data_IF_523048519208
#
_entry.id   IF_523048519208
#
_cell.length_a   1.000
_cell.length_b   1.000
_cell.length_c   1.000
_cell.angle_alpha   90.00
_cell.angle_beta   90.00
_cell.angle_gamma   90.00
#
_symmetry.space_group_name_H-M   'P 1'
#
loop_
_entity.id
_entity.type
_entity.pdbx_description
1 polymer ?
#
# COMPACT_ATOMS: atom_id res chain seq x y z
N UNK A 1 16.53 -16.11 -12.06
CA UNK A 1 16.43 -15.26 -10.89
C UNK A 1 15.44 -13.70 -10.95
N UNK A 2 13.99 -13.59 -10.07
CA UNK A 2 13.03 -13.24 -9.88
C UNK A 2 13.71 -11.91 -8.97
N UNK A 3 13.14 -10.53 -8.97
CA UNK A 3 13.54 -9.83 -8.14
C UNK A 3 12.87 -9.66 -6.88
N UNK A 4 12.38 -10.68 -6.53
CA UNK A 4 11.64 -10.95 -5.31
C UNK A 4 11.85 -12.59 -4.53
N UNK A 5 13.25 -12.92 -5.30
CA UNK A 5 13.36 -14.60 -4.78
C UNK A 5 14.09 -14.56 -3.56
N UNK A 6 13.44 -15.14 -2.48
CA UNK A 6 13.80 -15.46 -1.24
C UNK A 6 13.12 -14.66 -0.40
N UNK A 7 12.08 -13.21 -0.79
CA UNK A 7 11.77 -12.21 -0.15
C UNK A 7 10.10 -12.69 0.42
N UNK A 8 9.97 -12.37 1.40
CA UNK A 8 8.82 -12.05 2.09
C UNK A 8 8.02 -10.94 2.40
N UNK A 9 6.95 -10.67 1.99
CA UNK A 9 6.47 -9.59 1.75
C UNK A 9 4.74 -9.74 2.33
N UNK A 10 4.67 -8.38 3.56
CA UNK A 10 3.65 -8.45 3.77
C UNK A 10 2.47 -7.58 2.58
N UNK A 11 1.35 -7.41 2.32
CA UNK A 11 0.51 -6.35 2.01
C UNK A 11 -1.01 -6.23 2.31
N UNK A 12 -1.04 -4.76 3.08
CA UNK A 12 -2.29 -4.65 3.41
C UNK A 12 -3.20 -4.48 2.55
N UNK A 13 -4.04 -4.45 2.95
CA UNK A 13 -5.76 -4.20 1.18
C UNK A 13 -5.01 -5.13 0.31
N UNK A 14 -4.73 -6.20 0.67
CA UNK A 14 -3.69 -7.28 -0.54
C UNK A 14 -5.23 -7.50 -1.60
N UNK A 15 -6.12 -7.72 -1.26
CA UNK A 15 -7.31 -8.55 -1.42
C UNK A 15 -8.39 -8.04 -2.55
N UNK A 16 -8.07 -6.57 -2.89
CA UNK A 16 -8.37 -6.24 -4.20
C UNK A 16 -8.00 -5.14 -4.86
N UNK A 17 -7.92 -4.44 -5.72
CA UNK A 17 -7.45 -3.31 -7.21
C UNK A 17 -5.69 -3.23 -6.69
N UNK A 18 -4.91 -2.22 -6.60
CA UNK A 18 -3.97 -1.73 -6.17
C UNK A 18 -3.17 -2.89 -5.68
N UNK A 19 -3.57 -3.19 -4.27
CA UNK A 19 -2.60 -4.13 -3.35
C UNK A 19 -2.92 -5.64 -3.92
N UNK A 20 -3.93 -6.18 -4.31
CA UNK A 20 -3.81 -7.51 -5.38
C UNK A 20 -2.74 -7.45 -6.39
N UNK A 21 -3.20 -6.39 -7.30
CA UNK A 21 -1.56 -6.11 -8.43
C UNK A 21 -0.47 -5.99 -8.05
N UNK A 22 -0.19 -4.94 -6.17
CA UNK A 22 1.45 -5.89 -5.77
C UNK A 22 1.71 -7.00 -5.11
N UNK A 23 0.54 -7.84 -4.73
CA UNK A 23 0.52 -9.13 -4.52
C UNK A 23 1.12 -10.04 -5.46
N UNK A 24 0.14 -10.33 -6.58
CA UNK A 24 0.23 -10.48 -7.71
C UNK A 24 1.85 -10.60 -8.65
N UNK A 25 2.14 -9.18 -8.62
CA UNK A 25 3.37 -8.43 -9.03
C UNK A 25 4.62 -9.12 -8.52
N UNK A 26 4.80 -9.37 -7.04
CA UNK A 26 5.44 -10.28 -5.98
C UNK A 26 5.85 -11.78 -6.65
N UNK A 27 4.54 -12.06 -6.24
CA UNK A 27 4.75 -13.60 -6.19
C UNK A 27 5.57 -14.21 -7.83
N UNK A 28 4.98 -12.79 -9.21
CA UNK A 28 5.24 -13.51 -10.29
C UNK A 28 6.98 -12.95 -9.98
N UNK A 29 7.56 -12.09 -9.35
CA UNK A 29 9.12 -12.38 -9.80
C UNK A 29 9.58 -13.40 -8.12
N UNK A 30 8.95 -14.35 -7.48
CA UNK A 30 9.30 -15.03 -6.84
C UNK A 30 9.45 -14.78 -5.42
N UNK A 31 8.82 -13.72 -4.82
CA UNK A 31 8.58 -13.53 -3.92
C UNK A 31 7.43 -14.78 -3.10
N UNK A 32 7.71 -15.10 -2.00
CA UNK A 32 6.27 -15.19 -0.91
C UNK A 32 5.08 -13.91 -0.31
N UNK A 33 4.28 -13.91 -0.43
CA UNK A 33 3.53 -13.19 -0.09
C UNK A 33 2.39 -13.54 0.62
N UNK A 34 2.25 -12.55 2.12
CA UNK A 34 1.00 -12.32 2.92
C UNK A 34 0.30 -11.03 2.41
N UNK A 35 -1.08 -12.30 1.54
CA UNK A 35 -2.34 -10.91 0.95
C UNK A 35 -3.16 -10.92 2.17
N UNK A 36 -2.93 -9.78 3.12
CA UNK A 36 -3.52 -9.19 4.77
C UNK A 36 -4.66 -8.38 3.99
N UNK A 37 -5.85 -8.01 4.46
CA UNK A 37 -7.09 -7.60 4.14
C UNK A 37 -8.16 -8.28 5.25
N UNK A 38 -9.33 -6.67 5.51
CA UNK A 38 -10.16 -7.09 6.02
C UNK A 38 -11.13 -8.03 5.61
N UNK A 39 -11.54 -7.93 4.53
CA UNK A 39 -12.30 -9.15 3.88
C UNK A 39 -11.57 -10.20 3.48
N UNK A 40 -11.22 -11.22 4.49
CA UNK A 40 -10.75 -12.14 4.33
C UNK A 40 -11.12 -13.43 3.05
N UNK A 41 -12.11 -13.04 2.51
CA UNK A 41 -12.69 -14.01 1.34
C UNK A 41 -12.05 -13.49 0.43
N UNK A 42 -11.70 -11.84 0.18
CA UNK A 42 -11.14 -11.29 -1.12
C UNK A 42 -9.40 -11.73 -0.73
N UNK A 43 -8.82 -11.76 0.49
CA UNK A 43 -7.63 -12.28 0.89
C UNK A 43 -7.42 -13.30 0.24
N UNK A 44 -8.48 -14.37 0.09
CA UNK A 44 -8.40 -15.97 -0.05
C UNK A 44 -8.24 -16.10 -1.66
N UNK A 45 -9.24 -15.37 -2.11
CA UNK A 45 -9.17 -15.30 -3.64
C UNK A 45 -8.01 -15.05 -4.20
N UNK A 46 -7.35 -13.96 -3.82
CA UNK A 46 -5.35 -13.64 -4.41
C UNK A 46 -4.83 -14.81 -4.05
N UNK A 47 -4.71 -14.81 -2.94
CA UNK A 47 -4.05 -15.75 -2.70
C UNK A 47 -3.74 -17.07 -3.38
N UNK A 48 -5.38 -17.74 -3.36
CA UNK A 48 -5.45 -19.11 -4.62
C UNK A 48 -4.81 -18.72 -5.73
N UNK A 49 -5.27 -17.41 -6.46
CA UNK A 49 -4.83 -17.13 -7.65
C UNK A 49 -2.90 -17.25 -7.78
N UNK A 50 -2.46 -16.87 -6.67
CA UNK A 50 -0.93 -16.80 -6.97
C UNK A 50 -0.95 -18.48 -6.90
N UNK A 51 -1.35 -19.06 -5.93
CA UNK A 51 -1.03 -20.37 -5.98
C UNK A 51 -1.33 -21.64 -6.88
N UNK A 52 -2.35 -21.33 -7.64
CA UNK A 52 -2.27 -21.84 -8.98
C UNK A 52 -1.58 -21.35 -10.26
N UNK A 53 -0.69 -20.74 -10.19
CA UNK A 53 0.07 -19.58 -10.77
C UNK A 53 1.38 -20.50 -10.21
N UNK A 54 1.86 -21.57 -9.30
CA UNK A 54 2.53 -21.91 -8.90
C UNK A 54 3.36 -21.35 -7.89
N UNK A 55 3.37 -19.83 -7.40
CA UNK A 55 3.70 -18.60 -6.65
C UNK A 55 3.40 -19.06 -5.06
N UNK A 56 3.80 -18.31 -3.65
CA UNK A 56 3.89 -18.64 -2.27
C UNK A 56 2.93 -17.51 -1.82
N UNK A 57 1.39 -18.04 -1.19
CA UNK A 57 1.11 -16.58 -0.99
C UNK A 57 0.04 -18.07 0.32
N UNK A 58 -0.05 -16.56 1.09
CA UNK A 58 -0.49 -16.91 2.39
C UNK A 58 -1.76 -16.09 2.83
N UNK A 59 -3.20 -16.20 2.99
CA UNK A 59 -3.87 -15.26 3.10
C UNK A 59 -4.05 -14.93 4.86
N UNK A 60 -4.08 -14.02 5.12
CA UNK A 60 -4.24 -13.32 6.65
C UNK A 60 -5.17 -12.12 6.45
N UNK A 61 -6.53 -12.47 7.59
CA UNK A 61 -7.60 -11.51 7.65
C UNK A 61 -6.51 -10.84 8.77
N UNK A 62 -6.89 -9.32 8.32
CA UNK A 62 -6.58 -8.35 9.27
C UNK A 62 -7.45 -7.04 9.38
N UNK A 63 -7.64 -6.37 10.78
CA UNK A 63 -8.02 -4.97 10.91
C UNK A 63 -6.62 -4.41 10.80
N UNK A 64 -6.43 -3.19 10.21
CA UNK A 64 -5.18 -2.55 10.75
C UNK A 64 -5.48 -1.30 11.76
N UNK A 65 -6.59 -1.15 12.04
CA UNK A 65 -6.88 -0.24 12.70
C UNK A 65 -6.90 -1.16 14.32
N UNK A 66 -6.66 -2.24 14.32
CA UNK A 66 -6.81 -3.16 15.72
C UNK A 66 -5.01 -3.05 16.14
N UNK A 67 -4.70 -3.46 16.93
CA UNK A 67 -3.30 -3.38 17.41
C UNK A 67 -3.28 -5.40 17.57
N UNK A 68 -3.96 -5.62 18.35
CA UNK A 68 -3.79 -7.20 18.11
C UNK A 68 -4.22 -7.69 17.04
N UNK A 69 -4.98 -7.42 16.03
CA UNK A 69 -5.22 -7.73 14.71
C UNK A 69 -3.61 -7.69 13.88
N UNK A 70 -3.23 -6.86 14.13
CA UNK A 70 -1.72 -6.04 13.31
C UNK A 70 -0.45 -6.99 13.80
N UNK A 71 -0.70 -7.59 15.18
CA UNK A 71 0.51 -8.50 15.57
C UNK A 71 0.38 -9.99 15.50
N UNK A 72 -1.37 -10.38 15.59
CA UNK A 72 -1.36 -12.00 15.01
C UNK A 72 -0.92 -11.84 13.25
N UNK A 73 -1.41 -11.18 12.51
CA UNK A 73 -0.72 -10.86 11.18
C UNK A 73 0.65 -11.09 10.91
N UNK A 74 1.58 -10.25 12.03
CA UNK A 74 3.01 -10.73 11.52
C UNK A 74 3.71 -12.15 12.62
N UNK A 75 2.66 -12.13 13.74
CA UNK A 75 2.99 -13.69 13.87
C UNK A 75 2.85 -15.20 13.09
N UNK A 76 1.63 -14.58 12.39
CA UNK A 76 1.10 -15.73 11.54
C UNK A 76 2.32 -15.76 10.25
N UNK A 77 2.52 -14.70 9.42
CA UNK A 77 3.36 -14.58 8.77
C UNK A 77 4.80 -15.14 8.78
N UNK A 78 5.03 -14.97 10.36
CA UNK A 78 6.64 -15.58 10.70
C UNK A 78 6.51 -17.58 11.18
N UNK A 79 5.57 -17.35 11.90
CA UNK A 79 5.10 -19.09 11.56
C UNK A 79 4.94 -19.54 10.39
N UNK A 80 4.84 -19.09 9.22
CA UNK A 80 4.28 -19.53 7.61
C UNK A 80 5.93 -19.54 7.37
N UNK A 81 6.36 -18.23 7.08
CA UNK A 81 7.47 -18.49 6.25
C UNK A 81 8.86 -18.17 6.86
N UNK A 82 8.99 -17.88 8.53
CA UNK A 82 10.08 -17.74 9.30
C UNK A 82 10.45 -16.01 9.22
N UNK A 83 10.10 -15.66 8.34
CA UNK A 83 10.67 -14.51 8.12
C UNK A 83 9.82 -13.21 7.27
N UNK A 84 10.10 -11.70 7.99
CA UNK A 84 9.10 -10.69 7.02
C UNK A 84 10.63 -9.62 6.36
N UNK A 85 10.54 -9.65 5.25
CA UNK A 85 11.85 -8.87 4.13
C UNK A 85 11.27 -7.70 3.90
N UNK A 86 9.60 -7.56 3.45
CA UNK A 86 8.93 -6.34 3.32
C UNK A 86 7.84 -6.18 3.64
N UNK A 87 7.24 -4.84 3.62
CA UNK A 87 6.18 -4.61 3.91
C UNK A 87 5.27 -3.30 3.00
N UNK A 88 4.30 -3.76 2.55
CA UNK A 88 3.29 -2.33 1.66
C UNK A 88 2.12 -2.48 2.49
N UNK A 89 2.30 -1.33 3.22
CA UNK A 89 1.10 -0.34 3.74
C UNK A 89 0.11 0.37 2.74
N UNK A 90 -0.46 -0.65 2.27
CA UNK A 90 -1.76 -0.11 1.00
C UNK A 90 -3.07 -0.03 1.59
N UNK A 91 -3.53 -0.55 2.70
CA UNK A 91 -5.04 -0.50 3.23
C UNK A 91 -5.13 0.71 3.88
N UNK A 92 -6.04 1.21 2.61
CA UNK A 92 -6.92 2.39 3.01
C UNK A 92 -8.50 2.54 2.92
N UNK A 93 -9.22 3.50 3.47
CA UNK A 93 -10.58 4.15 3.26
C UNK A 93 -10.35 4.62 2.15
N UNK A 94 -11.08 4.56 1.05
CA UNK A 94 -10.89 4.92 -0.38
C UNK A 94 -12.00 4.48 -1.33
N UNK A 95 -11.63 3.69 -2.40
CA UNK A 95 -12.52 3.03 -2.97
C UNK A 95 -13.07 1.57 -2.55
N UNK A 96 -12.36 0.48 -2.14
CA UNK A 96 -13.40 -0.20 -1.26
C UNK A 96 -14.31 -0.36 -0.59
N UNK A 97 -13.48 0.60 0.33
CA UNK A 97 -14.16 1.12 1.72
C UNK A 97 -14.56 3.02 1.49
N UNK A 98 -15.65 3.10 0.80
CA UNK A 98 -15.97 4.61 0.48
C UNK A 98 -15.22 5.34 1.70
N UNK A 99 -15.21 6.79 1.27
CA UNK A 99 -14.93 7.63 2.06
C UNK A 99 -15.79 8.76 1.44
N UNK A 100 -16.64 9.44 2.59
CA UNK A 100 -17.61 10.35 2.51
C UNK A 100 -16.74 11.59 1.97
N UNK A 101 -17.91 12.34 0.76
CA UNK A 101 -17.59 13.37 0.11
C UNK A 101 -18.24 14.42 0.30
N UNK A 102 -17.60 15.42 1.05
CA UNK A 102 -18.44 17.02 1.36
C UNK A 102 -17.78 18.08 0.93
N UNK A 103 -17.83 19.16 1.44
CA UNK A 103 -17.77 20.35 1.70
C UNK A 103 -16.54 20.20 3.25
N UNK A 104 -15.31 21.12 3.41
CA UNK A 104 -14.43 21.03 4.43
C UNK A 104 -15.23 20.97 6.12
N UNK A 105 -16.68 21.42 5.76
CA UNK A 105 -17.72 21.79 6.87
C UNK A 105 -18.80 20.87 7.46
N UNK A 106 -18.68 20.35 6.38
CA UNK A 106 -19.81 18.69 6.17
C UNK A 106 -18.98 17.83 6.69
N UNK A 107 -18.26 17.49 6.91
CA UNK A 107 -17.28 16.26 7.06
C UNK A 107 -17.80 15.64 8.33
N UNK A 108 -18.72 14.55 8.83
CA UNK A 108 -18.57 14.26 9.99
C UNK A 108 -17.41 13.96 10.25
N UNK A 109 -17.51 14.11 12.09
CA UNK A 109 -15.99 14.04 13.05
C UNK A 109 -16.14 12.19 13.26
N UNK A 110 -16.87 11.49 13.35
CA UNK A 110 -16.85 9.88 13.27
C UNK A 110 -16.39 9.33 12.33
N UNK A 111 -16.36 10.17 10.80
CA UNK A 111 -15.79 9.88 9.41
C UNK A 111 -14.22 10.32 9.25
N UNK A 112 -14.31 11.69 9.98
CA UNK A 112 -12.97 11.84 9.88
C UNK A 112 -11.66 11.11 10.70
N UNK A 113 -12.64 10.74 12.31
CA UNK A 113 -11.65 9.56 13.12
C UNK A 113 -11.76 8.02 11.92
N UNK A 114 -12.42 7.44 11.82
CA UNK A 114 -12.63 6.40 10.73
C UNK A 114 -11.05 6.81 9.72
N UNK A 115 -10.87 7.27 9.29
CA UNK A 115 -10.44 7.80 7.85
C UNK A 115 -9.02 7.60 8.87
N UNK A 116 -8.70 8.62 9.54
CA UNK A 116 -7.30 8.51 10.45
C UNK A 116 -7.13 7.34 11.31
N UNK A 117 -7.76 6.46 11.81
CA UNK A 117 -7.78 5.60 12.15
C UNK A 117 -7.23 4.65 11.38
N UNK A 118 -7.45 4.57 10.18
CA UNK A 118 -7.14 3.11 9.23
C UNK A 118 -5.77 3.61 8.20
N UNK A 119 -6.53 4.75 7.36
CA UNK A 119 -5.04 5.62 6.95
C UNK A 119 -3.73 6.36 7.44
N UNK A 120 -3.70 6.19 8.40
CA UNK A 120 -2.92 7.01 9.43
C UNK A 120 -2.03 5.96 10.86
N UNK A 121 -3.02 5.97 11.70
CA UNK A 121 -2.64 4.87 12.38
C UNK A 121 -2.58 3.36 12.44
N UNK A 122 -3.24 2.63 11.61
CA UNK A 122 -3.03 1.25 10.83
C UNK A 122 -1.99 1.26 10.43
N UNK A 123 -1.11 2.49 9.52
CA UNK A 123 0.34 2.36 8.54
C UNK A 123 1.57 2.17 10.21
N UNK A 124 0.89 2.88 10.76
CA UNK A 124 1.93 3.00 12.21
C UNK A 124 1.74 1.30 13.10
N UNK A 125 0.86 0.82 13.58
CA UNK A 125 0.14 -0.45 14.33
C UNK A 125 0.75 -1.59 13.26
N UNK A 126 0.93 -1.63 11.72
CA UNK A 126 1.20 -2.80 10.79
C UNK A 126 2.89 -2.59 10.78
N UNK A 127 3.01 -1.74 10.84
CA UNK A 127 4.72 -1.22 10.72
C UNK A 127 5.02 -1.77 12.13
N UNK A 128 4.80 -1.23 13.62
CA UNK A 128 4.66 -1.83 14.58
C UNK A 128 4.77 -3.23 14.46
N UNK A 129 4.42 -3.66 14.51
CA UNK A 129 3.54 -5.69 14.04
C UNK A 129 5.40 -5.77 13.48
N UNK A 130 5.55 -5.58 12.62
CA UNK A 130 6.69 -6.35 11.59
C UNK A 130 7.89 -5.87 11.48
N UNK A 131 8.28 -4.30 12.35
CA UNK A 131 9.53 -3.76 11.94
C UNK A 131 10.64 -4.47 13.07
N UNK A 132 9.60 -5.56 14.46
CA UNK A 132 10.69 -5.80 15.31
C UNK A 132 11.42 -7.53 14.69
N UNK A 133 10.80 -7.81 13.63
CA UNK A 133 11.21 -9.31 12.61
C UNK A 133 12.44 -8.82 12.00
N UNK A 134 12.35 -7.38 11.34
CA UNK A 134 12.98 -7.08 10.47
C UNK A 134 14.20 -6.86 10.93
N UNK A 135 13.88 -5.52 12.30
CA UNK A 135 15.24 -5.44 13.24
C UNK A 135 16.43 -6.68 13.60
N UNK A 136 15.73 -7.55 13.57
CA UNK A 136 16.82 -8.71 14.18
C UNK A 136 17.46 -9.38 13.12
N UNK A 137 17.20 -8.98 12.00
CA UNK A 137 17.84 -9.42 10.62
C UNK A 137 19.11 -8.32 10.09
N UNK A 138 18.55 -7.09 10.55
CA UNK A 138 18.97 -6.14 10.11
C UNK A 138 18.59 -5.68 8.81
N UNK A 139 17.95 -5.84 8.62
CA UNK A 139 17.35 -5.75 6.47
C UNK A 139 15.84 -5.71 6.68
N UNK A 140 15.38 -5.07 5.84
CA UNK A 140 13.54 -5.08 5.39
C UNK A 140 13.42 -3.39 4.74
N UNK A 141 12.34 -3.54 3.65
CA UNK A 141 11.89 -2.88 2.77
C UNK A 141 10.58 -2.18 3.66
N UNK A 142 10.01 -0.97 3.94
CA UNK A 142 8.48 -0.50 4.18
C UNK A 142 7.54 -0.05 2.91
N UNK A 143 7.33 -0.25 2.09
CA UNK A 143 6.95 1.00 1.10
C UNK A 143 4.98 1.66 1.73
N UNK A 144 5.20 3.16 1.62
CA UNK A 144 4.10 3.22 2.67
C UNK A 144 3.27 4.21 1.00
N UNK A 145 1.90 3.99 1.08
CA UNK A 145 1.07 4.10 -0.22
C UNK A 145 0.43 5.58 0.34
N UNK A 146 0.85 6.86 -0.26
CA UNK A 146 0.53 7.91 -0.48
C UNK A 146 -0.47 7.99 -0.73
N UNK A 147 -0.58 9.34 -1.79
CA UNK A 147 -1.31 9.97 -2.77
C UNK A 147 -1.22 11.19 -3.65
N UNK A 148 -1.05 11.20 -4.86
CA UNK A 148 -0.56 12.74 -5.81
C UNK A 148 -1.55 13.64 -5.30
N UNK A 149 -2.51 13.32 -4.40
CA UNK A 149 -3.50 14.25 -3.99
C UNK A 149 -2.77 14.65 -2.18
N UNK A 150 -2.07 14.44 -1.76
CA UNK A 150 -0.97 14.81 -1.13
C UNK A 150 -0.39 16.30 -1.36
N UNK A 151 -0.16 16.51 -2.70
CA UNK A 151 0.82 16.96 -3.39
C UNK A 151 0.25 18.49 -4.24
N UNK A 152 -1.37 18.01 -4.68
CA UNK A 152 -1.66 18.79 -5.33
C UNK A 152 -3.26 19.26 -4.73
N UNK A 153 -3.17 18.71 -3.57
CA UNK A 153 -5.00 19.23 -2.62
C UNK A 153 -6.12 18.35 -3.33
N UNK A 154 -7.24 17.55 -2.97
CA UNK A 154 -8.45 17.05 -3.56
C UNK A 154 -9.43 17.95 -2.58
N UNK A 155 -10.24 18.24 -3.59
CA UNK A 155 -11.46 18.79 -3.70
C UNK A 155 -12.78 17.70 -2.23
N UNK A 156 -13.13 18.45 -1.51
CA UNK A 156 -14.30 17.13 -1.22
C UNK A 156 -13.67 16.06 -0.12
N UNK A 157 -12.47 16.26 -0.23
CA UNK A 157 -12.15 15.13 0.80
C UNK A 157 -11.11 15.43 1.66
N UNK A 158 -11.06 16.22 2.65
CA UNK A 158 -10.05 17.29 3.32
C UNK A 158 -9.60 16.38 4.17
N UNK A 159 -10.05 15.35 4.94
CA UNK A 159 -9.79 14.27 5.72
C UNK A 159 -8.80 13.24 5.32
N UNK A 160 -9.14 12.64 3.88
CA UNK A 160 -8.53 11.73 3.31
C UNK A 160 -7.37 12.17 3.00
N UNK A 161 -6.96 13.63 2.19
CA UNK A 161 -5.68 14.69 1.96
C UNK A 161 -4.89 14.56 2.67
N UNK A 162 -5.70 14.76 4.22
CA UNK A 162 -4.70 14.92 5.00
C UNK A 162 -4.03 14.02 5.59
N UNK A 163 -5.08 12.54 5.69
CA UNK A 163 -4.46 11.70 5.80
C UNK A 163 -3.63 10.85 4.63
N UNK A 164 -3.38 10.98 3.65
CA UNK A 164 -2.31 10.81 3.05
C UNK A 164 -0.93 11.50 2.69
N UNK A 165 -1.07 12.66 3.29
CA UNK A 165 -0.10 13.70 3.49
C UNK A 165 0.61 13.48 4.85
N UNK A 166 0.07 12.67 6.19
CA UNK A 166 0.99 12.49 6.86
C UNK A 166 1.02 10.73 6.80
N UNK A 167 1.08 10.26 5.85
CA UNK A 167 2.03 9.15 5.30
C UNK A 167 3.63 9.04 5.17
N UNK A 168 3.46 10.53 4.37
CA UNK A 168 4.54 11.05 4.12
C UNK A 168 5.81 11.43 5.21
N UNK A 169 5.04 12.43 6.03
CA UNK A 169 5.99 12.69 7.07
C UNK A 169 6.18 11.23 8.14
N UNK A 170 5.41 10.75 8.03
CA UNK A 170 5.52 9.60 8.97
C UNK A 170 6.74 8.74 8.40
N UNK A 171 6.52 8.45 6.91
CA UNK A 171 7.98 7.32 6.20
C UNK A 171 9.07 8.05 6.59
N UNK A 172 9.20 9.34 6.67
CA UNK A 172 10.41 10.52 6.58
C UNK A 172 11.25 10.11 7.99
N UNK A 173 10.13 9.98 8.90
CA UNK A 173 10.29 9.67 10.45
C UNK A 173 10.81 8.18 10.83
N UNK A 174 9.96 7.37 10.49
CA UNK A 174 10.22 6.14 10.53
C UNK A 174 11.73 5.71 9.53
N UNK A 175 12.20 6.06 8.19
CA UNK A 175 12.95 5.95 7.79
C UNK A 175 14.29 6.32 8.74
N UNK A 176 14.36 7.65 9.58
CA UNK A 176 15.47 8.33 10.37
C UNK A 176 15.82 7.19 11.42
N UNK A 177 14.79 6.28 12.27
CA UNK A 177 14.79 5.97 13.30
C UNK A 177 15.01 4.49 13.06
N UNK A 178 14.84 3.85 11.83
CA UNK A 178 15.30 2.35 11.17
C UNK A 178 16.49 2.34 10.55
N UNK A 179 17.20 3.24 10.30
CA UNK A 179 18.03 3.42 9.29
C UNK A 179 19.28 2.34 9.53
N UNK A 180 19.65 2.49 10.91
CA UNK A 180 20.85 1.92 11.66
C UNK A 180 20.46 0.28 12.01
N UNK A 181 19.13 -0.11 11.70
CA UNK A 181 19.13 -1.46 11.37
C UNK A 181 18.98 -1.61 10.02
N UNK A 182 19.49 -0.92 9.05
CA UNK A 182 18.94 -1.39 7.91
C UNK A 182 17.50 -1.55 6.61
N UNK A 183 16.98 -0.89 7.50
CA UNK A 183 15.94 -0.74 7.03
C UNK A 183 14.91 0.24 6.37
N UNK A 184 14.78 0.38 4.94
CA UNK A 184 14.51 1.38 4.46
C UNK A 184 12.95 1.54 4.39
N UNK A 185 13.02 2.83 4.33
CA UNK A 185 11.33 3.32 4.44
C UNK A 185 11.23 4.22 3.42
N UNK A 186 10.23 4.52 2.26
CA UNK A 186 9.52 4.86 1.19
C UNK A 186 8.02 4.94 0.93
N UNK A 187 8.08 6.29 0.25
CA UNK A 187 6.64 6.17 0.15
C UNK A 187 6.38 6.11 -1.39
N UNK A 188 5.46 5.90 -1.86
CA UNK A 188 5.08 5.59 -3.41
C UNK A 188 3.40 6.34 -3.27
N UNK A 189 3.56 6.91 -4.41
CA UNK A 189 2.16 8.14 -4.05
C UNK A 189 1.46 7.79 -5.77
N UNK A 190 0.35 6.86 -5.64
CA UNK A 190 -0.52 7.06 -6.85
C UNK A 190 -1.10 7.90 -7.31
N UNK A 191 -1.25 8.20 -8.87
CA UNK A 191 -2.16 9.36 -9.27
C UNK A 191 -3.93 8.69 -9.09
N UNK A 192 -4.52 8.95 -9.84
CA UNK A 192 -6.00 8.40 -10.09
C UNK A 192 -6.23 7.48 -10.90
N UNK A 193 -5.48 5.98 -9.60
CA UNK A 193 -5.84 4.63 -10.76
C UNK A 193 -6.82 4.28 -10.58
N UNK A 194 -7.27 3.14 -11.77
CA UNK A 194 -8.48 2.80 -12.16
C UNK A 194 -8.54 0.88 -11.30
N UNK A 195 -9.03 1.43 -10.08
CA UNK A 195 -8.56 -0.25 -9.65
C UNK A 195 -10.01 -1.07 -9.30
N UNK A 196 -10.94 -0.71 -9.58
CA UNK A 196 -12.34 -1.75 -9.60
C UNK A 196 -12.10 -2.56 -10.66
N UNK A 197 -12.52 -3.56 -10.27
CA UNK A 197 -12.91 -4.37 -11.63
C UNK A 197 -13.97 -4.25 -12.51
N UNK A 198 -15.29 -3.41 -11.79
CA UNK A 198 -16.04 -3.23 -13.15
C UNK A 198 -16.08 -1.09 -12.86
N UNK A 199 -15.28 -0.78 -13.65
CA UNK A 199 -16.11 1.05 -13.30
C UNK A 199 -17.65 1.59 -13.69
N UNK A 200 -18.36 1.63 -13.02
CA UNK A 200 -19.24 2.69 -13.40
C UNK A 200 -19.02 3.77 -14.74
N UNK A 201 -20.13 3.62 -15.63
CA UNK A 201 -20.03 4.77 -16.86
C UNK A 201 -19.50 5.89 -16.37
N UNK A 202 -19.95 6.70 -15.01
CA UNK A 202 -19.63 7.70 -14.29
C UNK A 202 -18.09 7.54 -13.60
N UNK A 203 -17.65 6.58 -12.87
CA UNK A 203 -16.35 6.67 -12.67
C UNK A 203 -15.74 6.62 -13.83
N UNK A 204 -15.71 5.90 -15.01
CA UNK A 204 -15.03 5.60 -16.47
C UNK A 204 -14.74 7.25 -16.64
N UNK A 205 -15.93 8.64 -16.86
CA UNK A 205 -15.32 9.88 -17.18
C UNK A 205 -14.58 10.01 -16.23
N UNK A 206 -14.68 10.15 -15.32
CA UNK A 206 -14.14 10.93 -13.96
C UNK A 206 -12.38 10.17 -14.52
N UNK A 207 -11.81 8.66 -14.64
CA UNK A 207 -10.55 8.53 -15.06
C UNK A 207 -10.36 9.12 -16.24
N UNK A 208 -11.21 9.11 -17.28
CA UNK A 208 -10.57 9.54 -18.62
C UNK A 208 -10.49 11.26 -18.64
N UNK A 209 -11.58 12.30 -17.42
CA UNK A 209 -10.94 13.22 -17.51
C UNK A 209 -9.43 13.84 -16.85
N UNK A 210 -9.33 12.55 -15.70
CA UNK A 210 -7.91 13.02 -14.82
C UNK A 210 -6.76 12.36 -15.99
N UNK A 211 -7.14 11.48 -17.45
CA UNK A 211 -6.09 10.96 -18.17
C UNK A 211 -5.81 11.96 -19.11
N UNK A 212 -6.85 12.93 -18.90
CA UNK A 212 -6.64 14.31 -20.25
C UNK A 212 -5.87 15.24 -19.46
N UNK A 213 -5.45 15.26 -18.58
CA UNK A 213 -4.71 16.08 -17.47
C UNK A 213 -3.24 15.94 -17.40
N UNK A 214 -2.98 14.57 -17.27
CA UNK A 214 -1.39 14.38 -17.30
C UNK A 214 -0.71 14.25 -18.30
N UNK A 215 0.84 13.68 -18.12
CA UNK A 215 1.62 14.12 -19.51
C UNK A 215 1.13 12.81 -20.02
N UNK A 216 0.98 11.75 -19.75
CA UNK A 216 0.88 9.98 -19.99
C UNK A 216 -0.53 10.39 -20.33
N UNK A 217 -1.34 10.71 -21.32
CA UNK A 217 -2.59 10.55 -21.41
C UNK A 217 -2.99 8.86 -21.95
N UNK A 218 -3.31 8.43 -20.60
CA UNK A 218 -3.65 7.02 -20.37
C UNK A 218 -4.72 7.34 -19.03
N UNK A 219 -5.40 6.33 -19.21
CA UNK A 219 -6.00 5.92 -17.12
C UNK A 219 -5.04 5.14 -16.99
N UNK A 220 -4.37 5.44 -15.41
CA UNK A 220 -3.54 4.85 -14.71
C UNK A 220 -4.00 3.62 -14.45
N UNK A 221 -3.40 2.07 -14.35
CA UNK A 221 -3.71 0.70 -14.53
C UNK A 221 -2.95 0.32 -12.86
N UNK A 222 -3.32 -0.57 -11.79
CA UNK A 222 -2.91 -0.55 -10.43
C UNK A 222 -1.74 -1.50 -11.36
N UNK A 223 -1.11 -2.27 -12.32
CA UNK A 223 -0.08 -2.88 -12.71
C UNK A 223 1.15 -1.75 -12.84
N UNK A 224 0.67 -0.54 -13.48
CA UNK A 224 1.59 0.59 -13.43
C UNK A 224 2.22 0.90 -12.16
N UNK A 225 1.72 0.63 -11.11
CA UNK A 225 2.44 1.01 -9.62
C UNK A 225 3.43 -0.03 -9.54
N UNK A 226 3.34 -1.43 -9.75
CA UNK A 226 3.76 -2.28 -9.07
C UNK A 226 5.36 -2.52 -10.05
N UNK A 227 5.86 -2.27 -10.81
CA UNK A 227 7.16 -1.93 -10.81
C UNK A 227 8.06 -1.29 -9.80
N UNK A 228 7.48 0.11 -9.54
CA UNK A 228 8.28 0.77 -9.02
C UNK A 228 8.17 0.39 -6.74
N UNK A 229 7.03 -0.48 -6.89
CA UNK A 229 6.69 -1.15 -5.61
C UNK A 229 8.32 -2.13 -5.59
N UNK A 230 7.89 -2.67 -6.71
CA UNK A 230 9.30 -4.07 -6.59
C UNK A 230 10.47 -3.29 -7.03
N UNK A 231 10.52 -2.34 -7.08
CA UNK A 231 11.92 -1.73 -6.92
C UNK A 231 12.32 -1.34 -5.94
N UNK A 232 11.53 -1.05 -4.84
CA UNK A 232 11.61 -0.36 -3.38
C UNK A 232 11.84 -1.40 -2.62
N UNK A 233 11.19 -2.65 -2.89
CA UNK A 233 11.44 -3.58 -2.10
C UNK A 233 12.54 -4.68 -2.54
N UNK A 234 12.83 -4.54 -3.52
CA UNK A 234 14.15 -5.35 -3.98
C UNK A 234 15.64 -4.48 -3.60
N UNK A 235 16.44 -5.19 -3.75
CA UNK A 235 18.07 -4.89 -3.60
C UNK A 235 18.68 -3.69 -4.56
N UNK A 236 17.71 -3.39 -5.83
CA UNK A 236 17.92 -2.45 -6.53
C UNK A 236 18.02 -1.04 -5.76
N UNK A 237 16.90 -0.50 -5.03
CA UNK A 237 17.04 0.35 -4.29
C UNK A 237 17.48 0.20 -2.26
N UNK A 238 19.01 -0.36 -2.77
CA UNK A 238 19.87 -0.39 -1.39
C UNK A 238 19.93 0.81 -0.49
N UNK A 239 19.65 2.01 -1.57
CA UNK A 239 20.54 3.21 -0.54
C UNK A 239 19.04 4.33 -1.09
N UNK A 240 17.96 3.86 -1.27
CA UNK A 240 16.76 4.48 -1.48
C UNK A 240 16.19 4.63 -0.06
N UNK A 241 15.93 5.16 0.82
CA UNK A 241 15.28 5.82 2.16
C UNK A 241 14.28 7.05 2.42
N UNK A 242 13.47 7.21 2.94
CA UNK A 242 12.88 8.12 2.82
C UNK A 242 12.03 8.92 2.22
N UNK A 243 12.51 8.56 1.17
CA UNK A 243 11.93 9.37 -0.11
C UNK A 243 10.03 8.61 -0.92
N UNK A 244 9.80 9.93 -1.42
CA UNK A 244 8.68 9.79 -2.38
C UNK A 244 8.40 9.96 -3.62
N UNK A 245 7.82 8.77 -4.27
CA UNK A 245 7.95 8.38 -5.26
C UNK A 245 6.66 8.52 -5.87
N UNK A 246 6.63 9.91 -6.73
CA UNK A 246 5.26 9.97 -7.54
C UNK A 246 4.91 9.13 -9.31
N UNK A 247 4.23 7.75 -8.93
CA UNK A 247 3.72 7.09 -10.11
C UNK A 247 2.25 7.67 -10.51
N UNK A 248 1.85 8.48 -11.18
CA UNK A 248 0.87 9.53 -11.82
C UNK A 248 0.45 9.83 -13.40
N UNK A 249 1.72 9.42 -13.92
CA UNK A 249 1.84 9.11 -15.26
C UNK A 249 2.09 11.24 -15.53
N UNK A 250 2.75 11.90 -14.34
CA UNK A 250 3.13 13.32 -14.99
C UNK A 250 1.72 14.58 -14.49
N UNK A 251 1.19 13.78 -13.93
CA UNK A 251 -0.52 14.16 -13.29
C UNK A 251 0.22 15.98 -12.37
N UNK A 252 1.20 15.15 -11.31
CA UNK A 252 1.31 16.01 -10.66
C UNK A 252 3.44 16.28 -10.77
N UNK A 253 3.92 17.19 -10.93
CA UNK A 253 5.52 17.13 -10.75
C UNK A 253 5.68 17.46 -9.30
N UNK A 254 6.51 16.76 -8.88
CA UNK A 254 7.62 17.11 -7.70
C UNK A 254 8.64 17.13 -7.24
#
# INVERSE_FOLDING_TARGET
MGLMDDKVVVVTGGGNGIGRAYCQGIAKEGGAVVVADINGAAAEGVAKVIADSGGKALRVQVDVASSASCMDMAKIALDSFGKIDGLINNAAIFMSVPVAKGGWQDIDEHEWDRVMAVNVKGLWLTSRAVVPAMQQRKQGSIVDISSNMAFNGGLTMMHYVTSKAAVVGFSRVLARELGADNIRVNTLAPGATMSEEKATDEALKNYQRSASTRILKRIEQPEDLVGTALYLLSDLSTFDTGQTILVNGGAVLH
#
